data_IF_971889555243
#
_entry.id   IF_971889555243
#
_cell.length_a   1.000
_cell.length_b   1.000
_cell.length_c   1.000
_cell.angle_alpha   90.00
_cell.angle_beta   90.00
_cell.angle_gamma   90.00
#
_symmetry.space_group_name_H-M   'P 1'
#
loop_
_entity.id
_entity.type
_entity.pdbx_description
1 polymer ?
#
# COMPACT_ATOMS: atom_id res chain seq x y z
N UNK A 1 21.81 -6.23 -19.79
CA UNK A 1 21.67 -5.33 -19.63
C UNK A 1 20.99 -5.02 -18.23
N UNK A 2 21.16 -4.32 -17.23
CA UNK A 2 20.10 -4.24 -15.85
C UNK A 2 19.64 -2.89 -15.96
N UNK A 3 20.33 -1.89 -16.25
CA UNK A 3 20.18 -0.60 -16.10
C UNK A 3 18.97 -0.02 -16.26
N UNK A 4 18.42 -0.69 -17.64
CA UNK A 4 16.78 0.29 -17.79
C UNK A 4 15.92 -0.44 -16.28
N UNK A 5 15.80 -1.86 -16.45
CA UNK A 5 14.97 -2.45 -15.81
C UNK A 5 15.57 -1.82 -14.04
N UNK A 6 16.45 -1.94 -14.06
CA UNK A 6 17.15 -1.33 -12.42
C UNK A 6 16.48 0.06 -12.08
N UNK A 7 16.15 1.06 -13.06
CA UNK A 7 16.08 2.35 -12.83
C UNK A 7 14.00 2.39 -12.55
N UNK A 8 13.72 1.17 -13.31
CA UNK A 8 12.22 1.39 -13.57
C UNK A 8 11.72 0.34 -12.10
N UNK A 9 12.37 -0.71 -11.48
CA UNK A 9 12.36 -0.26 -10.25
C UNK A 9 12.72 0.49 -9.15
N UNK A 10 13.82 1.56 -9.41
CA UNK A 10 14.17 2.54 -8.58
C UNK A 10 12.74 3.15 -8.42
N UNK A 11 11.87 3.95 -9.71
CA UNK A 11 10.71 4.47 -9.77
C UNK A 11 9.65 3.87 -9.02
N UNK A 12 9.22 2.76 -9.25
CA UNK A 12 8.64 2.27 -8.80
C UNK A 12 8.46 2.26 -7.28
N UNK A 13 9.50 1.74 -6.83
CA UNK A 13 9.56 0.95 -5.34
C UNK A 13 10.38 2.53 -4.25
N UNK A 14 10.99 3.14 -4.90
CA UNK A 14 11.26 4.20 -4.24
C UNK A 14 12.94 3.96 -4.16
N UNK A 15 12.92 3.07 -4.90
CA UNK A 15 14.71 2.68 -4.68
C UNK A 15 15.92 3.96 -5.07
N UNK A 16 16.64 4.27 -4.41
CA UNK A 16 17.56 5.21 -5.03
C UNK A 16 18.83 4.96 -4.58
N UNK A 17 20.26 5.12 -6.35
CA UNK A 17 21.40 4.45 -5.71
C UNK A 17 22.08 5.28 -4.60
N UNK A 18 21.34 6.56 -4.02
CA UNK A 18 21.94 7.25 -2.81
C UNK A 18 20.74 8.25 -2.30
N UNK A 19 20.04 7.06 -1.48
CA UNK A 19 18.31 7.96 -0.79
C UNK A 19 18.78 8.93 -0.42
N UNK A 20 18.36 9.74 0.19
CA UNK A 20 18.34 11.12 0.28
C UNK A 20 17.60 11.39 2.55
N UNK A 21 16.75 10.35 1.74
CA UNK A 21 15.74 10.64 3.58
C UNK A 21 15.92 9.41 3.71
N UNK A 22 16.06 9.35 5.18
CA UNK A 22 15.90 7.77 5.83
C UNK A 22 14.44 8.24 6.25
N UNK A 23 13.61 6.90 6.89
CA UNK A 23 12.24 6.70 7.42
C UNK A 23 12.16 7.63 8.31
N UNK A 24 12.90 8.01 9.07
CA UNK A 24 13.08 8.31 10.58
C UNK A 24 13.19 10.20 10.35
N UNK A 25 13.14 10.31 9.01
CA UNK A 25 13.39 11.59 8.48
C UNK A 25 11.95 11.96 7.70
N UNK A 26 11.84 11.23 7.26
CA UNK A 26 10.10 11.41 6.59
C UNK A 26 8.80 11.28 7.09
N UNK A 27 8.54 13.00 6.45
CA UNK A 27 7.01 13.21 6.98
C UNK A 27 5.82 12.04 6.48
N UNK A 28 5.31 11.50 7.61
CA UNK A 28 4.68 9.92 7.03
C UNK A 28 2.83 10.25 7.03
N UNK A 29 2.34 12.02 7.38
CA UNK A 29 1.39 12.42 7.44
C UNK A 29 0.39 12.12 6.42
N UNK A 30 -0.64 12.52 5.86
CA UNK A 30 -1.66 12.48 4.85
C UNK A 30 -1.99 13.31 4.29
N UNK A 31 -1.06 13.95 4.36
CA UNK A 31 -1.51 15.40 3.43
C UNK A 31 -1.42 15.56 1.99
N UNK A 32 -0.81 14.06 2.16
CA UNK A 32 -0.57 14.14 0.08
C UNK A 32 -0.99 12.33 -0.28
N UNK A 33 -1.78 12.05 -1.17
CA UNK A 33 -1.58 10.50 -1.83
C UNK A 33 -0.40 9.94 -2.27
N UNK A 34 0.70 11.12 -2.24
CA UNK A 34 2.03 10.55 -2.77
C UNK A 34 2.49 9.80 -1.65
N UNK A 35 2.78 8.38 -1.82
CA UNK A 35 3.64 7.55 -0.84
C UNK A 35 5.20 8.00 -0.96
N UNK A 36 5.43 8.51 0.12
CA UNK A 36 7.12 8.86 0.68
C UNK A 36 8.37 7.59 -0.06
N UNK A 37 9.18 7.89 -0.32
CA UNK A 37 10.34 6.98 -0.94
C UNK A 37 10.94 6.17 0.05
N UNK A 38 11.16 6.78 0.96
CA UNK A 38 11.59 5.68 2.44
C UNK A 38 10.60 5.11 2.75
N UNK A 39 8.94 5.53 2.74
CA UNK A 39 8.27 4.52 2.82
C UNK A 39 8.12 2.88 2.08
N UNK A 40 8.39 3.47 0.68
CA UNK A 40 7.93 2.22 -0.10
C UNK A 40 9.16 1.38 -0.31
N UNK A 41 10.46 1.79 0.28
CA UNK A 41 11.60 1.27 0.68
C UNK A 41 11.32 0.17 1.58
N UNK A 42 10.73 1.06 3.13
CA UNK A 42 10.86 0.02 3.92
C UNK A 42 9.72 -1.17 4.27
N UNK A 43 8.28 -0.79 3.21
CA UNK A 43 7.30 -1.68 2.93
C UNK A 43 7.94 -2.69 1.88
N UNK A 44 8.55 -2.25 0.86
CA UNK A 44 9.37 -3.60 -0.17
C UNK A 44 10.26 -4.46 0.67
N UNK A 45 10.87 -3.89 1.46
CA UNK A 45 11.76 -4.61 2.16
C UNK A 45 11.27 -5.74 3.05
N UNK A 46 10.15 -5.21 3.88
CA UNK A 46 9.51 -5.81 4.97
C UNK A 46 9.00 -6.79 4.43
N UNK A 47 8.02 -7.11 3.34
CA UNK A 47 7.37 -7.61 2.39
C UNK A 47 7.91 -8.77 1.41
N UNK A 48 9.52 -8.10 1.20
CA UNK A 48 10.19 -9.37 0.57
C UNK A 48 9.80 -9.00 -0.90
N UNK A 49 9.19 -8.15 -1.70
CA UNK A 49 8.99 -7.65 -2.92
C UNK A 49 7.57 -8.37 -3.46
N UNK A 50 6.79 -9.26 -2.59
CA UNK A 50 5.88 -10.52 -2.75
C UNK A 50 4.84 -9.77 -2.26
N UNK A 51 3.47 -10.61 -3.02
CA UNK A 51 2.16 -9.90 -2.55
C UNK A 51 1.62 -10.69 -1.11
N UNK A 52 1.23 -9.62 0.15
CA UNK A 52 1.29 -10.01 1.24
C UNK A 52 0.21 -10.32 1.80
N UNK A 53 -0.93 -10.83 0.93
CA UNK A 53 -2.28 -11.42 1.29
C UNK A 53 -1.91 -12.63 1.74
N UNK A 54 -2.56 -12.86 2.89
CA UNK A 54 -2.86 -14.17 3.28
C UNK A 54 -4.28 -14.76 2.93
N UNK A 55 -4.24 -16.02 2.55
CA UNK A 55 -6.02 -16.50 2.49
C UNK A 55 -5.97 -17.22 3.76
N UNK A 56 -7.40 -17.68 3.78
CA UNK A 56 -8.23 -18.12 4.67
C UNK A 56 -7.76 -19.75 5.23
N UNK A 57 -6.46 -20.10 4.51
CA UNK A 57 -5.61 -21.44 5.09
C UNK A 57 -4.64 -20.90 5.53
N UNK A 58 -4.26 -19.43 5.51
CA UNK A 58 -2.97 -19.16 6.09
C UNK A 58 -2.02 -18.98 5.05
N UNK A 59 -2.51 -19.41 4.23
CA UNK A 59 -1.12 -19.49 2.29
C UNK A 59 -1.28 -17.83 2.04
N UNK A 60 0.19 -17.21 2.46
CA UNK A 60 0.40 -16.44 1.88
C UNK A 60 0.59 -16.39 -0.24
N UNK A 61 0.12 -15.00 -0.86
CA UNK A 61 -0.16 -15.21 -2.08
C UNK A 61 1.59 -14.86 -2.44
N UNK A 62 1.71 -15.67 -3.82
CA UNK A 62 2.93 -15.84 -4.20
C UNK A 62 3.38 -14.53 -5.19
N UNK A 63 2.64 -14.11 -5.42
CA UNK A 63 2.59 -13.20 -6.76
C UNK A 63 4.06 -12.22 -6.32
N UNK A 64 4.36 -11.57 -7.43
CA UNK A 64 5.89 -10.94 -7.49
C UNK A 64 5.73 -9.83 -8.52
N UNK A 65 4.50 -9.66 -9.37
CA UNK A 65 4.68 -8.93 -10.42
C UNK A 65 3.51 -7.71 -10.22
N UNK A 66 4.10 -6.76 -10.43
CA UNK A 66 2.95 -5.50 -10.76
C UNK A 66 2.24 -5.01 -9.28
N UNK A 67 2.75 -5.60 -8.39
CA UNK A 67 2.81 -5.55 -6.90
C UNK A 67 2.17 -3.40 -6.58
N UNK A 68 1.50 -3.41 -6.03
CA UNK A 68 1.09 -2.21 -5.65
C UNK A 68 0.84 -1.51 -4.09
N UNK A 69 0.63 -0.92 -3.81
CA UNK A 69 0.63 -0.42 -2.12
C UNK A 69 -0.61 -0.17 -1.57
N UNK A 70 -0.69 -0.69 -0.74
CA UNK A 70 -2.03 -0.55 -0.40
C UNK A 70 -2.36 -0.31 1.07
N UNK A 71 -2.95 0.76 1.59
CA UNK A 71 -3.36 1.35 2.55
C UNK A 71 -3.99 0.62 3.46
N UNK A 72 -3.91 0.18 4.82
CA UNK A 72 -4.46 -1.00 5.55
C UNK A 72 -6.06 -0.09 5.54
N UNK A 73 -5.66 1.61 6.50
CA UNK A 73 -6.71 2.45 6.49
C UNK A 73 -6.88 3.21 5.48
N UNK A 74 -7.53 3.05 4.40
CA UNK A 74 -7.82 4.02 3.00
C UNK A 74 -7.33 5.00 3.42
N UNK A 75 -6.88 5.89 2.16
CA UNK A 75 -6.17 7.54 2.22
C UNK A 75 -7.94 8.08 2.53
N UNK A 76 -8.46 7.79 2.11
CA UNK A 76 -9.51 8.98 1.97
C UNK A 76 -10.24 8.40 3.09
N UNK A 77 -10.37 7.58 4.34
CA UNK A 77 -10.41 7.55 5.35
C UNK A 77 -9.22 8.03 6.30
N UNK A 78 -8.58 8.46 5.93
CA UNK A 78 -7.65 9.10 6.87
C UNK A 78 -6.31 8.64 7.15
N UNK A 79 -6.06 7.43 6.09
CA UNK A 79 -5.57 6.71 6.92
C UNK A 79 -3.71 7.31 6.08
N UNK A 80 -3.15 7.40 7.23
CA UNK A 80 -1.37 7.61 6.60
C UNK A 80 -0.19 7.01 5.82
N UNK A 81 0.95 7.62 5.85
CA UNK A 81 1.56 6.44 5.15
C UNK A 81 3.02 6.02 5.71
N UNK A 82 2.79 5.91 6.88
CA UNK A 82 3.26 5.05 8.24
C UNK A 82 3.77 3.40 7.22
N UNK A 83 4.65 2.80 7.03
CA UNK A 83 4.63 1.37 6.72
C UNK A 83 4.08 0.38 7.61
N UNK A 84 3.15 0.67 8.98
CA UNK A 84 2.40 -0.24 9.71
C UNK A 84 1.21 0.08 8.83
N UNK A 85 0.80 0.92 8.24
CA UNK A 85 0.00 1.18 7.52
C UNK A 85 0.03 0.53 5.78
N UNK A 86 0.27 0.27 5.59
CA UNK A 86 1.18 -0.30 4.07
C UNK A 86 1.31 -1.43 3.68
N UNK A 87 0.65 -2.14 2.81
CA UNK A 87 1.31 -3.35 2.20
C UNK A 87 1.87 -3.49 1.15
N UNK A 88 2.15 -4.19 0.35
CA UNK A 88 2.22 -5.09 -0.76
C UNK A 88 1.52 -5.70 -1.42
N UNK A 89 0.67 -5.69 -2.40
CA UNK A 89 -0.25 -6.92 -3.17
C UNK A 89 -0.13 -6.38 -4.56
N UNK A 90 -0.30 -7.83 -5.27
CA UNK A 90 -1.02 -8.10 -6.18
C UNK A 90 -2.38 -7.10 -6.70
N UNK A 91 -2.19 -6.95 -7.92
CA UNK A 91 -3.36 -6.13 -8.46
C UNK A 91 -4.78 -6.62 -8.09
N UNK A 92 -5.11 -8.23 -8.32
CA UNK A 92 -6.47 -8.91 -7.93
C UNK A 92 -6.57 -8.86 -6.36
N UNK A 93 -5.34 -8.71 -5.43
CA UNK A 93 -5.88 -8.85 -3.89
C UNK A 93 -5.77 -7.09 -3.74
N UNK A 94 -5.61 -6.89 -4.47
CA UNK A 94 -5.23 -5.29 -3.74
C UNK A 94 -6.99 -4.59 -4.73
N UNK A 95 -7.68 -4.77 -5.25
CA UNK A 95 -8.39 -4.75 -5.79
C UNK A 95 -9.55 -5.17 -4.82
N UNK A 96 -9.51 -6.86 -4.45
CA UNK A 96 -10.39 -7.35 -3.58
C UNK A 96 -10.41 -6.67 -2.40
N UNK A 97 -9.19 -6.37 -1.53
CA UNK A 97 -9.56 -5.52 -0.50
C UNK A 97 -9.83 -3.83 -0.47
N UNK A 98 -9.60 -3.43 -1.74
CA UNK A 98 -10.08 -2.34 -1.85
C UNK A 98 -11.96 -2.50 -2.13
N UNK A 99 -12.56 -3.06 -2.89
CA UNK A 99 -13.98 -3.37 -2.92
C UNK A 99 -14.15 -3.67 -1.39
N UNK A 100 -13.44 -4.64 -0.88
CA UNK A 100 -14.66 -4.88 0.83
C UNK A 100 -13.71 -3.48 1.91
N UNK A 101 -12.78 -2.80 1.43
CA UNK A 101 -13.18 -1.31 1.97
C UNK A 101 -13.96 -0.47 1.60
N UNK A 102 -14.28 -0.71 0.59
CA UNK A 102 -15.46 0.44 -0.05
C UNK A 102 -16.71 0.18 0.36
N UNK A 103 -16.93 -1.06 0.50
CA UNK A 103 -18.24 -2.29 0.34
C UNK A 103 -19.12 -1.57 1.73
N UNK A 104 -17.37 -1.63 2.91
CA UNK A 104 -17.70 -1.19 4.75
C UNK A 104 -18.20 0.22 4.79
N UNK A 105 -17.42 1.14 3.92
CA UNK A 105 -17.83 2.78 3.97
C UNK A 105 -19.05 2.79 3.50
N UNK A 106 -19.37 2.19 2.73
CA UNK A 106 -20.95 2.84 2.11
C UNK A 106 -22.27 1.86 3.31
N UNK A 107 -21.50 0.69 3.76
CA UNK A 107 -22.71 0.21 4.63
C UNK A 107 -22.63 1.20 6.13
N UNK A 108 -21.51 1.65 6.15
CA UNK A 108 -21.25 2.67 7.43
C UNK A 108 -22.16 3.83 7.31
N UNK A 109 -21.85 4.47 5.77
CA UNK A 109 -22.49 5.88 5.29
C UNK A 109 -24.36 5.96 5.52
N UNK A 110 -24.38 4.38 4.94
CA UNK A 110 -25.81 4.03 5.03
C UNK A 110 -26.62 4.09 6.02
N UNK A 111 -25.68 3.50 7.22
CA UNK A 111 -26.44 3.24 8.78
C UNK A 111 -26.52 4.37 9.21
N UNK A 112 -25.43 5.74 8.73
CA UNK A 112 -25.93 6.96 9.53
C UNK A 112 -26.91 7.55 8.79
N UNK A 113 -27.39 7.55 8.02
CA UNK A 113 -27.97 8.04 6.94
C UNK A 113 -29.65 7.26 7.58
N UNK A 114 -29.63 5.93 7.55
CA UNK A 114 -30.86 5.25 8.37
C UNK A 114 -31.84 5.97 8.97
N UNK A 115 -31.61 6.57 9.71
CA UNK A 115 -32.66 7.07 10.57
C UNK A 115 -34.18 8.23 9.81
N UNK A 116 -33.30 8.57 8.47
CA UNK A 116 -33.94 9.29 7.48
C UNK A 116 -35.71 8.37 7.42
N UNK A 117 -36.29 8.59 7.73
CA UNK A 117 -37.66 7.80 7.43
C UNK A 117 -38.86 8.70 7.67
#
# INVERSE_FOLDING_TARGET
>A
MTDALERLEARRFGKTLAPRKRLLETDTDSASRHIPAAVRRAVRERDGERCRFVDEQGRRCSERYRLEFHHRRPFAMGGDHRPENIGLLCPQHNRLLAEHDYGRAAVRRRMLRAPRM
#
